data_IF_286606742619
#
_entry.id   IF_286606742619
#
_cell.length_a   1.000
_cell.length_b   1.000
_cell.length_c   1.000
_cell.angle_alpha   90.00
_cell.angle_beta   90.00
_cell.angle_gamma   90.00
#
_symmetry.space_group_name_H-M   'P 1'
#
loop_
_entity.id
_entity.type
_entity.pdbx_description
1 polymer ?
#
# COMPACT_ATOMS: atom_id res chain seq x y z
N UNK A 1 28.29 23.93 -18.70
CA UNK A 1 27.13 22.79 -17.87
C UNK A 1 25.95 23.87 -18.08
N UNK A 2 25.65 24.78 -19.14
CA UNK A 2 24.05 25.69 -18.98
C UNK A 2 23.42 24.56 -17.65
N UNK A 3 23.08 24.73 -16.81
CA UNK A 3 21.72 24.27 -16.57
C UNK A 3 20.71 25.11 -16.84
N UNK A 4 19.44 24.14 -17.86
CA UNK A 4 18.47 24.35 -18.04
C UNK A 4 17.94 24.73 -16.69
N UNK A 5 17.61 25.86 -16.68
CA UNK A 5 17.09 26.68 -15.05
C UNK A 5 15.59 26.68 -15.00
N UNK A 6 15.02 25.73 -16.23
CA UNK A 6 13.40 25.72 -16.03
C UNK A 6 13.47 24.35 -15.50
N UNK A 7 14.36 23.46 -15.74
CA UNK A 7 14.06 21.61 -15.72
C UNK A 7 13.48 21.84 -13.99
N UNK A 8 12.30 20.93 -14.10
CA UNK A 8 11.66 20.62 -12.34
C UNK A 8 11.94 19.29 -12.31
N UNK A 9 12.51 18.93 -10.80
CA UNK A 9 12.98 17.20 -10.72
C UNK A 9 12.18 17.20 -9.01
N UNK A 10 11.50 16.05 -8.85
CA UNK A 10 11.54 15.29 -7.65
C UNK A 10 12.91 14.84 -6.75
N UNK A 11 13.04 15.47 -5.63
CA UNK A 11 14.35 15.27 -4.80
C UNK A 11 13.78 14.40 -3.85
N UNK A 12 14.36 13.22 -3.54
CA UNK A 12 13.73 12.33 -2.20
C UNK A 12 14.88 11.60 -1.95
N UNK A 13 15.20 11.80 0.01
CA UNK A 13 16.03 11.15 0.42
C UNK A 13 15.95 9.63 0.59
N UNK A 14 16.36 8.91 0.15
CA UNK A 14 16.37 7.06 -0.06
C UNK A 14 17.53 6.50 0.83
N UNK A 15 18.06 6.78 1.74
CA UNK A 15 19.27 6.58 2.81
C UNK A 15 20.20 6.95 1.97
N UNK A 16 21.79 6.01 3.05
CA UNK A 16 22.78 6.39 2.92
C UNK A 16 23.65 4.77 2.77
N UNK A 17 24.32 4.65 1.64
CA UNK A 17 25.54 3.72 1.49
C UNK A 17 24.37 2.30 0.90
N UNK A 18 24.26 1.10 1.37
CA UNK A 18 23.61 -0.18 0.92
C UNK A 18 22.23 0.55 0.55
N UNK A 19 21.56 0.59 1.56
CA UNK A 19 20.38 1.28 1.87
C UNK A 19 19.87 1.84 0.43
N UNK A 20 20.42 2.97 0.27
CA UNK A 20 20.17 3.96 -1.03
C UNK A 20 20.10 3.10 -2.00
N UNK A 21 21.74 2.18 -2.73
CA UNK A 21 21.03 1.51 -3.46
C UNK A 21 20.41 0.45 -3.91
N UNK A 22 19.51 0.21 -3.02
CA UNK A 22 18.85 -0.91 -2.75
C UNK A 22 17.46 -0.53 -3.92
N UNK A 23 17.07 1.19 -2.81
CA UNK A 23 16.41 1.69 -3.29
C UNK A 23 16.15 2.37 -4.85
N UNK A 24 17.45 2.92 -5.10
CA UNK A 24 18.21 3.00 -6.49
C UNK A 24 17.52 1.93 -7.16
N UNK A 25 18.08 0.51 -6.83
CA UNK A 25 17.82 -0.55 -8.50
C UNK A 25 16.42 -0.65 -8.32
N UNK A 26 15.11 -0.62 -7.35
CA UNK A 26 13.87 -0.22 -7.20
C UNK A 26 13.25 0.27 -8.14
N UNK A 27 13.71 2.03 -7.92
CA UNK A 27 13.71 3.04 -8.61
C UNK A 27 13.65 2.66 -10.25
N UNK A 28 14.97 2.60 -10.49
CA UNK A 28 15.63 2.46 -11.75
C UNK A 28 14.46 1.22 -12.64
N UNK A 29 14.23 -0.50 -12.25
CA UNK A 29 13.46 -1.38 -12.14
C UNK A 29 12.12 -0.91 -12.63
N UNK A 30 11.50 0.07 -11.33
CA UNK A 30 10.09 0.80 -11.51
C UNK A 30 9.90 1.71 -13.21
N UNK A 31 11.48 2.30 -13.08
CA UNK A 31 11.28 3.08 -13.93
C UNK A 31 11.54 2.57 -15.77
N UNK A 32 12.06 1.82 -15.81
CA UNK A 32 11.95 0.92 -16.97
C UNK A 32 11.41 0.06 -17.24
N UNK A 33 10.17 -0.29 -16.36
CA UNK A 33 8.75 -0.71 -16.98
C UNK A 33 7.66 0.67 -16.87
N UNK A 34 7.90 1.73 -16.79
CA UNK A 34 7.21 2.90 -16.75
C UNK A 34 5.89 3.04 -15.74
N UNK A 35 6.69 2.46 -14.54
CA UNK A 35 5.58 2.44 -13.15
C UNK A 35 5.98 3.76 -12.11
N UNK A 36 6.82 4.53 -12.47
CA UNK A 36 7.75 5.32 -11.99
C UNK A 36 8.29 6.89 -12.48
N UNK A 37 8.61 7.60 -12.03
CA UNK A 37 9.27 8.75 -12.76
C UNK A 37 10.50 8.14 -13.04
N UNK A 38 11.27 8.62 -14.44
CA UNK A 38 12.97 8.05 -14.35
C UNK A 38 13.45 8.92 -13.58
N UNK A 39 14.93 7.82 -13.60
CA UNK A 39 15.78 8.35 -12.68
C UNK A 39 16.67 9.34 -13.15
N UNK A 40 16.89 10.12 -12.32
CA UNK A 40 18.10 11.04 -13.36
C UNK A 40 19.58 10.82 -12.72
N UNK A 41 19.50 10.84 -10.89
CA UNK A 41 20.92 10.87 -10.39
C UNK A 41 20.93 10.63 -8.87
N UNK A 42 21.70 10.03 -8.73
CA UNK A 42 21.91 10.07 -6.90
C UNK A 42 22.89 10.18 -6.50
N UNK A 43 22.71 11.34 -5.63
CA UNK A 43 23.75 12.01 -5.16
C UNK A 43 23.72 12.23 -3.74
N UNK A 44 24.54 11.65 -2.37
CA UNK A 44 24.66 12.02 -0.92
C UNK A 44 23.48 11.14 -0.52
N UNK A 45 22.49 9.66 -0.95
CA UNK A 45 21.75 9.67 -0.45
C UNK A 45 20.49 10.17 -1.19
N UNK A 46 20.34 11.28 -2.03
CA UNK A 46 19.60 11.86 -2.59
C UNK A 46 18.73 11.71 -3.59
N UNK A 47 18.06 10.79 -4.11
CA UNK A 47 17.76 10.60 -5.76
C UNK A 47 17.41 11.91 -6.26
N UNK A 48 17.33 11.82 -7.46
CA UNK A 48 16.92 13.00 -8.17
C UNK A 48 15.64 12.36 -9.35
N UNK A 49 14.95 12.60 -9.58
CA UNK A 49 13.66 11.84 -10.41
C UNK A 49 12.95 13.02 -11.19
N UNK A 50 12.55 12.57 -12.63
CA UNK A 50 11.82 13.66 -13.60
C UNK A 50 10.93 13.67 -12.80
N UNK A 51 10.19 14.98 -13.24
CA UNK A 51 9.28 15.84 -12.33
C UNK A 51 8.08 15.16 -13.29
N UNK A 52 7.20 14.60 -12.80
CA UNK A 52 5.88 14.22 -13.35
C UNK A 52 4.67 15.10 -13.52
N UNK A 53 4.59 16.16 -15.01
CA UNK A 53 3.16 17.02 -15.24
C UNK A 53 1.68 15.77 -15.08
N UNK A 54 1.10 16.34 -13.92
CA UNK A 54 -0.07 15.55 -13.85
C UNK A 54 -0.98 16.03 -12.82
N UNK A 55 -2.27 15.08 -12.94
CA UNK A 55 -2.68 15.88 -11.48
C UNK A 55 -2.99 14.19 -10.68
N UNK A 56 -2.56 14.78 -9.57
CA UNK A 56 -2.68 13.67 -8.43
C UNK A 56 -3.85 12.89 -8.66
N UNK A 57 -3.95 12.11 -8.24
CA UNK A 57 -5.54 11.15 -8.11
C UNK A 57 -5.98 11.03 -6.90
N UNK A 58 -7.55 11.15 -6.70
CA UNK A 58 -8.49 10.76 -5.77
C UNK A 58 -8.78 9.52 -5.87
N UNK A 59 -10.00 9.21 -5.01
CA UNK A 59 -10.69 8.03 -4.94
C UNK A 59 -12.07 7.84 -6.16
N UNK A 60 -12.51 9.07 -6.63
CA UNK A 60 -13.19 9.25 -7.52
C UNK A 60 -12.81 9.04 -8.85
N UNK A 61 -11.30 8.68 -9.33
CA UNK A 61 -10.61 8.64 -9.85
C UNK A 61 -10.58 7.21 -10.74
N UNK A 62 -11.35 6.41 -10.13
CA UNK A 62 -10.96 4.96 -10.29
C UNK A 62 -11.80 4.09 -11.65
N UNK A 63 -11.10 3.66 -12.25
CA UNK A 63 -11.98 3.24 -13.76
C UNK A 63 -11.22 1.88 -13.82
N UNK A 64 -11.76 1.57 -14.91
CA UNK A 64 -11.06 -0.16 -15.50
C UNK A 64 -9.49 0.29 -15.98
N UNK A 65 -9.08 0.96 -16.78
CA UNK A 65 -7.77 1.67 -17.10
C UNK A 65 -6.59 2.07 -15.96
N UNK A 66 -7.41 2.10 -14.67
CA UNK A 66 -6.41 2.47 -13.49
C UNK A 66 -6.32 0.97 -12.83
N UNK A 67 -7.45 0.57 -13.14
CA UNK A 67 -7.97 -0.62 -12.60
C UNK A 67 -6.53 -1.91 -13.10
N UNK A 68 -7.02 -1.66 -14.14
CA UNK A 68 -5.42 -2.41 -15.33
C UNK A 68 -3.99 -2.05 -14.83
N UNK A 69 -3.47 -0.64 -14.44
CA UNK A 69 -2.82 -0.45 -14.19
C UNK A 69 -2.13 -0.71 -13.20
N UNK A 70 -2.82 -0.40 -12.01
CA UNK A 70 -2.37 -1.06 -10.51
C UNK A 70 -2.35 -2.44 -10.56
N UNK A 71 -2.87 -3.27 -11.10
CA UNK A 71 -2.71 -4.52 -11.14
C UNK A 71 -1.23 -5.34 -11.97
N UNK A 72 -1.40 -4.54 -13.36
CA UNK A 72 0.22 -4.49 -13.39
C UNK A 72 1.34 -4.29 -12.91
N UNK A 73 1.06 -3.11 -12.32
CA UNK A 73 2.33 -2.77 -11.16
C UNK A 73 2.51 -3.40 -10.07
N UNK A 74 1.65 -3.99 -9.35
CA UNK A 74 1.59 -5.16 -8.23
C UNK A 74 2.27 -6.42 -8.95
N UNK A 75 1.91 -6.69 -9.80
CA UNK A 75 2.31 -8.19 -10.70
C UNK A 75 3.83 -7.70 -10.73
N UNK A 76 4.08 -6.65 -11.44
CA UNK A 76 5.71 -6.08 -11.57
C UNK A 76 6.34 -6.06 -10.27
N UNK A 77 6.01 -5.88 -9.42
CA UNK A 77 6.22 -5.74 -7.76
C UNK A 77 6.68 -7.24 -7.29
N UNK A 78 5.22 -8.16 -7.48
CA UNK A 78 5.46 -9.44 -7.07
C UNK A 78 6.07 -10.13 -7.52
N UNK A 79 6.81 -9.91 -9.04
CA UNK A 79 7.91 -10.67 -9.89
C UNK A 79 9.63 -10.50 -9.39
N UNK A 80 9.56 -8.98 -9.57
CA UNK A 80 11.18 -8.51 -9.28
C UNK A 80 11.15 -8.14 -8.09
N UNK A 81 10.50 -8.15 -7.24
CA UNK A 81 10.83 -7.67 -5.40
C UNK A 81 10.84 -8.78 -4.71
N UNK A 82 11.32 -10.12 -5.04
CA UNK A 82 11.19 -10.79 -3.55
C UNK A 82 12.06 -10.69 -2.59
N UNK A 83 11.81 -11.12 -1.43
CA UNK A 83 11.82 -10.68 -0.02
C UNK A 83 11.95 -11.56 1.05
N UNK A 84 12.71 -11.77 2.14
CA UNK A 84 12.55 -12.09 3.06
C UNK A 84 11.78 -11.91 3.97
N UNK A 85 10.65 -12.63 5.03
CA UNK A 85 9.76 -12.37 5.38
C UNK A 85 10.02 -11.46 7.07
N UNK A 86 9.59 -10.47 7.25
CA UNK A 86 9.99 -9.74 8.06
C UNK A 86 8.91 -9.22 9.36
N UNK A 87 7.29 -9.85 8.94
CA UNK A 87 6.33 -10.27 10.07
C UNK A 87 5.86 -11.40 9.69
N UNK A 88 6.03 -12.01 10.69
CA UNK A 88 5.68 -13.58 11.07
C UNK A 88 4.10 -13.30 11.22
N UNK A 89 3.25 -14.24 10.87
CA UNK A 89 1.61 -14.68 10.84
C UNK A 89 0.81 -14.14 12.61
N UNK A 90 1.74 -14.85 13.43
CA UNK A 90 1.44 -14.51 14.97
C UNK A 90 1.54 -12.91 15.25
N UNK A 91 2.66 -12.35 14.59
CA UNK A 91 2.80 -10.68 14.84
C UNK A 91 1.82 -9.78 14.45
N UNK A 92 1.39 -10.07 12.94
CA UNK A 92 0.51 -9.61 11.95
C UNK A 92 -1.17 -9.75 12.81
N UNK A 93 -1.25 -10.98 13.56
CA UNK A 93 -2.16 -11.22 14.17
C UNK A 93 -2.30 -10.21 15.79
N UNK A 94 -1.50 -10.34 16.34
CA UNK A 94 -1.18 -9.63 17.62
C UNK A 94 -1.65 -7.96 17.05
N UNK A 95 -0.73 -7.23 16.28
CA UNK A 95 -1.33 -6.35 15.57
C UNK A 95 -2.55 -5.96 15.41
N UNK A 96 -3.68 -7.07 14.40
CA UNK A 96 -4.68 -6.99 14.08
C UNK A 96 -5.79 -7.05 15.27
N UNK A 97 -5.46 -7.93 16.62
CA UNK A 97 -5.82 -7.58 17.48
C UNK A 97 -6.61 -6.78 18.38
N UNK A 98 -5.04 -5.98 18.97
CA UNK A 98 -4.77 -4.76 19.32
C UNK A 98 -5.49 -3.58 18.43
N UNK A 99 -5.04 -3.45 16.93
CA UNK A 99 -5.99 -2.41 16.32
C UNK A 99 -7.64 -2.76 16.93
N UNK A 100 -8.03 -3.75 16.45
CA UNK A 100 -9.56 -4.20 16.88
C UNK A 100 -10.10 -4.07 17.96
N UNK A 101 -9.32 -4.46 19.25
CA UNK A 101 -9.83 -4.04 20.35
C UNK A 101 -9.97 -1.97 20.75
N UNK A 102 -8.64 -1.83 20.44
CA UNK A 102 -8.84 -0.16 20.47
C UNK A 102 -9.89 0.62 19.70
N UNK A 103 -10.22 -0.12 18.02
CA UNK A 103 -10.67 0.60 17.20
C UNK A 103 -11.96 0.84 17.49
N UNK A 104 -12.70 -0.88 17.23
CA UNK A 104 -13.85 -1.09 17.49
C UNK A 104 -14.35 -1.93 18.68
N UNK A 105 -14.08 -2.03 19.69
CA UNK A 105 -14.21 -2.54 20.38
C UNK A 105 -13.46 -4.03 20.66
N UNK A 106 -13.62 -4.91 21.88
CA UNK A 106 -13.51 -6.10 22.25
C UNK A 106 -14.36 -7.07 21.88
N UNK A 107 -15.38 -6.58 21.44
CA UNK A 107 -16.71 -7.02 20.93
C UNK A 107 -16.67 -8.55 19.74
N UNK A 108 -15.37 -8.01 19.02
CA UNK A 108 -15.16 -7.85 17.29
C UNK A 108 -13.41 -9.44 17.69
N UNK A 109 -13.67 -9.41 18.75
CA UNK A 109 -12.13 -10.23 18.89
C UNK A 109 -12.07 -11.17 18.81
N UNK A 110 -13.25 -12.13 18.90
CA UNK A 110 -13.63 -13.52 18.99
C UNK A 110 -13.49 -13.89 16.93
N UNK A 111 -13.94 -12.86 16.31
CA UNK A 111 -13.89 -12.82 15.17
C UNK A 111 -12.67 -12.79 14.44
N UNK A 112 -11.59 -12.22 15.14
CA UNK A 112 -10.44 -12.00 14.73
C UNK A 112 -9.57 -13.37 14.91
N UNK A 113 -9.83 -14.18 15.75
CA UNK A 113 -9.24 -15.61 16.54
C UNK A 113 -9.65 -16.75 15.77
N UNK A 114 -10.99 -16.43 15.15
CA UNK A 114 -11.70 -17.50 13.89
C UNK A 114 -10.62 -17.19 12.68
N UNK A 115 -10.49 -15.93 12.01
CA UNK A 115 -10.00 -15.56 10.79
C UNK A 115 -8.53 -16.08 11.22
N UNK A 116 -7.52 -15.97 12.37
CA UNK A 116 -6.14 -16.69 12.90
C UNK A 116 -6.43 -17.71 12.21
N UNK A 117 -7.48 -18.62 12.52
CA UNK A 117 -7.29 -20.35 12.62
C UNK A 117 -7.62 -20.20 10.86
N UNK A 118 -8.31 -20.18 10.32
CA UNK A 118 -8.53 -19.92 8.88
C UNK A 118 -7.30 -20.10 8.11
N UNK A 119 -6.48 -18.93 8.42
CA UNK A 119 -5.79 -18.50 7.30
C UNK A 119 -4.35 -18.37 7.88
N UNK A 120 -3.76 -19.17 8.88
CA UNK A 120 -2.80 -19.29 9.21
C UNK A 120 -1.86 -20.19 7.77
N UNK A 121 -2.45 -20.93 7.20
CA UNK A 121 -1.44 -21.62 6.18
C UNK A 121 -1.60 -21.18 4.86
N UNK A 122 -2.07 -19.89 4.61
CA UNK A 122 -2.26 -19.37 3.74
C UNK A 122 -1.86 -17.35 3.85
N UNK A 123 -1.08 -17.18 4.75
CA UNK A 123 -0.62 -16.33 4.86
C UNK A 123 1.34 -16.39 4.43
N UNK A 124 1.84 -17.47 4.48
CA UNK A 124 3.77 -17.81 4.39
C UNK A 124 4.43 -18.56 3.34
N UNK A 125 3.60 -17.54 2.52
CA UNK A 125 3.19 -17.81 0.72
C UNK A 125 4.28 -16.73 -0.03
N UNK A 126 5.11 -16.78 -0.59
CA UNK A 126 5.48 -15.49 -1.32
C UNK A 126 5.83 -14.00 -1.07
N UNK A 127 6.86 -14.15 -0.45
CA UNK A 127 6.91 -12.75 0.48
C UNK A 127 7.33 -11.69 -0.39
N UNK A 128 7.53 -10.91 -0.65
CA UNK A 128 7.57 -9.68 -1.44
C UNK A 128 8.09 -8.38 -1.20
N UNK A 129 8.89 -7.59 -0.79
CA UNK A 129 8.93 -5.96 -0.71
C UNK A 129 7.97 -5.16 -1.42
N UNK A 130 6.57 -4.94 -0.65
CA UNK A 130 5.84 -5.20 -1.05
C UNK A 130 6.01 -3.15 -1.60
N UNK A 131 4.85 -2.76 -2.49
CA UNK A 131 5.09 -1.61 -1.90
C UNK A 131 4.50 -1.07 -0.68
N UNK A 132 3.67 -1.54 0.26
CA UNK A 132 3.03 -1.24 1.39
C UNK A 132 2.14 -0.32 1.60
N UNK A 133 1.91 0.80 0.70
CA UNK A 133 1.09 2.30 0.88
C UNK A 133 0.63 2.32 -1.02
N UNK A 134 -0.44 2.68 -0.87
CA UNK A 134 -1.33 2.38 -2.43
C UNK A 134 -1.96 3.58 -2.24
N UNK A 135 -1.86 5.00 -2.07
CA UNK A 135 -2.88 6.18 -1.50
C UNK A 135 -3.00 6.78 -2.48
N UNK A 136 -4.28 7.49 -3.01
CA UNK A 136 -4.87 8.23 -4.16
C UNK A 136 -3.44 9.19 -4.92
N UNK A 137 -3.45 9.52 -4.05
CA UNK A 137 -2.58 11.30 -4.43
C UNK A 137 -1.00 10.57 -4.68
N UNK A 138 -0.26 9.39 -4.25
CA UNK A 138 0.92 8.66 -4.68
C UNK A 138 0.65 8.58 -6.52
N UNK A 139 -0.56 8.80 -6.83
CA UNK A 139 -0.47 8.61 -8.45
C UNK A 139 -0.46 9.49 -9.00
N UNK A 140 -0.08 9.63 -10.00
CA UNK A 140 -0.07 10.89 -10.71
C UNK A 140 -0.71 10.13 -12.82
N UNK A 141 -1.96 10.85 -13.09
CA UNK A 141 -2.55 10.58 -14.10
C UNK A 141 -2.12 12.12 -14.89
N UNK A 142 -1.03 11.30 -15.85
CA UNK A 142 -0.31 12.58 -16.79
C UNK A 142 -1.10 12.18 -18.41
N UNK A 143 -0.99 12.78 -19.27
CA UNK A 143 -0.19 12.16 -20.99
C UNK A 143 -0.38 11.38 -21.59
N UNK A 144 0.51 10.17 -21.30
CA UNK A 144 0.65 9.41 -21.11
C UNK A 144 0.52 7.80 -19.81
N UNK A 145 -0.68 8.29 -19.46
CA UNK A 145 -1.31 7.18 -18.34
C UNK A 145 -0.79 7.56 -16.76
N UNK A 146 -0.75 6.83 -15.95
CA UNK A 146 -0.43 6.79 -14.63
C UNK A 146 1.08 6.25 -14.37
N UNK A 147 1.27 7.25 -13.34
CA UNK A 147 2.36 6.82 -13.02
C UNK A 147 2.41 6.78 -11.44
N UNK A 148 3.07 6.07 -10.28
CA UNK A 148 3.31 5.92 -9.24
C UNK A 148 4.22 6.76 -8.55
N UNK A 149 4.36 7.93 -7.92
CA UNK A 149 5.40 8.98 -7.56
C UNK A 149 6.27 8.65 -5.93
N UNK A 150 5.30 7.88 -5.03
CA UNK A 150 5.70 7.46 -4.05
C UNK A 150 5.47 6.29 -3.53
N UNK A 151 6.77 5.31 -3.26
CA UNK A 151 6.60 3.92 -3.25
C UNK A 151 8.18 3.06 -2.88
N UNK A 152 8.84 3.65 -2.33
CA UNK A 152 10.58 3.17 -2.79
C UNK A 152 10.86 2.37 -1.21
N UNK A 153 10.82 3.13 -0.33
CA UNK A 153 11.16 2.71 0.92
C UNK A 153 9.72 1.92 1.78
N UNK A 154 8.68 1.85 2.05
CA UNK A 154 7.12 1.49 2.23
C UNK A 154 7.72 0.04 3.11
N UNK A 155 8.29 -0.88 2.16
CA UNK A 155 8.20 -2.27 2.58
C UNK A 155 9.44 -2.07 3.72
N UNK A 156 10.31 -1.20 4.42
CA UNK A 156 11.04 -1.01 5.13
C UNK A 156 10.56 -0.09 6.11
N UNK A 157 9.30 0.76 5.78
CA UNK A 157 9.09 1.57 7.03
C UNK A 157 8.83 0.94 8.61
N UNK A 158 8.57 1.42 9.83
CA UNK A 158 7.87 0.81 10.22
C UNK A 158 7.21 0.71 10.72
N UNK A 159 6.10 1.32 10.38
CA UNK A 159 4.64 1.97 10.89
C UNK A 159 3.90 0.78 10.01
N UNK A 160 4.44 0.22 8.64
CA UNK A 160 3.36 -1.03 8.06
C UNK A 160 4.17 -2.37 7.92
N UNK A 161 3.89 -3.64 8.05
CA UNK A 161 4.41 -4.75 7.88
C UNK A 161 5.78 -5.02 7.06
N UNK A 162 6.46 -4.40 6.83
CA UNK A 162 7.52 -4.78 6.32
C UNK A 162 7.44 -5.54 4.90
N UNK A 163 8.53 -6.53 4.57
CA UNK A 163 8.17 -7.68 3.50
C UNK A 163 7.42 -8.37 3.99
N UNK A 164 6.22 -8.78 2.98
CA UNK A 164 5.21 -10.12 2.77
C UNK A 164 4.57 -10.06 1.64
N UNK A 165 3.16 -10.94 1.72
CA UNK A 165 2.56 -11.33 0.74
C UNK A 165 1.74 -10.19 -0.12
N UNK A 166 2.24 -10.08 -1.08
CA UNK A 166 1.45 -9.32 -2.33
C UNK A 166 -0.21 -8.87 -1.93
N UNK A 167 -0.70 -9.81 -1.52
CA UNK A 167 -2.01 -9.40 -1.37
C UNK A 167 -2.25 -8.34 0.16
N UNK A 168 -1.55 -8.16 0.48
CA UNK A 168 -1.44 -6.70 1.40
C UNK A 168 -1.63 -5.37 0.55
N UNK A 169 -1.09 -5.78 -0.57
CA UNK A 169 -0.79 -4.00 -1.44
C UNK A 169 -2.16 -4.06 -2.18
N UNK A 170 -2.55 -5.38 -2.65
CA UNK A 170 -3.90 -5.65 -2.88
C UNK A 170 -5.72 -4.90 -2.05
N UNK A 171 -5.35 -5.38 -0.77
CA UNK A 171 -6.10 -5.27 0.10
C UNK A 171 -5.89 -3.29 0.39
N UNK A 172 -4.41 -3.28 0.26
CA UNK A 172 -4.47 -1.66 0.37
C UNK A 172 -5.13 -0.94 -0.75
N UNK A 173 -4.98 -0.99 -2.55
CA UNK A 173 -5.53 -0.66 -3.47
C UNK A 173 -7.36 -1.05 -3.08
N UNK A 174 -7.84 -2.16 -2.63
CA UNK A 174 -9.40 -2.02 -2.40
C UNK A 174 -9.95 -1.02 -1.25
N UNK A 175 -9.14 -0.68 -0.08
CA UNK A 175 -9.71 0.04 0.94
C UNK A 175 -9.01 1.82 0.78
N UNK A 176 -8.05 2.29 0.20
CA UNK A 176 -7.48 3.23 -0.03
C UNK A 176 -8.41 3.83 -1.42
N UNK A 177 -8.28 2.62 -2.12
CA UNK A 177 -9.58 3.79 -3.53
C UNK A 177 -11.32 2.86 -3.20
N UNK A 178 -11.60 2.69 -1.93
CA UNK A 178 -12.78 1.98 -1.57
C UNK A 178 -13.86 1.67 -2.91
N UNK A 179 -13.11 0.92 -2.98
CA UNK A 179 -13.19 -0.10 -4.39
C UNK A 179 -14.52 -0.90 -4.30
N UNK A 180 -15.88 -1.16 -4.82
CA UNK A 180 -16.55 -1.73 -5.27
C UNK A 180 -16.91 -3.48 -5.37
N UNK A 181 -17.59 -3.64 -5.03
CA UNK A 181 -17.27 -5.29 -4.73
C UNK A 181 -17.12 -5.87 -6.40
N UNK A 182 -18.25 -4.93 -7.55
CA UNK A 182 -17.66 -5.03 -9.14
C UNK A 182 -16.07 -5.10 -9.39
N UNK A 183 -16.01 -4.20 -8.44
CA UNK A 183 -14.41 -3.40 -8.73
C UNK A 183 -13.08 -4.78 -8.02
N UNK A 184 -13.48 -4.61 -6.49
CA UNK A 184 -12.76 -6.05 -6.13
C UNK A 184 -12.50 -7.21 -7.15
N UNK A 185 -14.01 -7.75 -7.10
CA UNK A 185 -13.72 -9.14 -8.44
C UNK A 185 -12.88 -8.89 -9.76
N UNK A 186 -13.14 -7.79 -10.09
CA UNK A 186 -12.43 -7.33 -11.61
C UNK A 186 -10.72 -7.60 -11.13
N UNK A 187 -10.13 -7.11 -9.91
CA UNK A 187 -8.66 -7.10 -9.31
C UNK A 187 -8.72 -8.73 -9.07
N UNK A 188 -9.35 -9.24 -8.28
CA UNK A 188 -8.91 -10.69 -7.92
C UNK A 188 -8.96 -11.13 -9.44
N UNK A 189 -10.29 -11.33 -10.69
CA UNK A 189 -9.95 -11.87 -12.14
C UNK A 189 -8.44 -11.86 -12.47
N UNK A 190 -8.18 -10.60 -12.77
CA UNK A 190 -6.59 -10.24 -13.09
C UNK A 190 -5.41 -10.99 -12.27
N UNK A 191 -5.80 -11.01 -11.30
CA UNK A 191 -4.85 -11.11 -10.11
C UNK A 191 -4.31 -12.78 -9.77
N UNK A 192 -5.56 -13.39 -10.13
CA UNK A 192 -5.48 -14.54 -9.94
C UNK A 192 -4.57 -15.90 -10.86
N UNK A 193 -4.17 -14.95 -12.26
CA UNK A 193 -2.89 -15.15 -12.72
C UNK A 193 -1.47 -15.21 -12.19
N UNK A 194 -1.31 -14.18 -10.77
CA UNK A 194 -0.41 -13.99 -10.24
C UNK A 194 -0.50 -14.55 -8.59
N UNK A 195 -1.40 -14.51 -8.30
CA UNK A 195 -1.55 -15.84 -7.49
C UNK A 195 -3.02 -16.44 -7.30
N UNK A 196 -3.17 -17.63 -7.04
CA UNK A 196 -4.26 -18.26 -7.78
C UNK A 196 -5.00 -18.58 -6.56
N UNK A 197 -4.13 -17.72 -5.31
CA UNK A 197 -5.39 -17.98 -3.82
C UNK A 197 -5.61 -16.73 -3.47
N UNK A 198 -5.57 -15.43 -4.00
CA UNK A 198 -5.65 -14.55 -3.85
C UNK A 198 -7.64 -14.21 -3.42
N UNK A 199 -8.46 -15.38 -3.96
CA UNK A 199 -9.44 -15.00 -3.55
C UNK A 199 -9.92 -15.53 -2.06
N UNK A 200 -8.93 -15.96 -1.92
CA UNK A 200 -8.73 -16.87 -0.07
C UNK A 200 -8.42 -16.04 0.33
N UNK A 201 -7.17 -15.47 -0.09
CA UNK A 201 -6.23 -14.26 1.22
C UNK A 201 -6.99 -13.49 1.17
N UNK A 202 -7.16 -12.54 0.02
CA UNK A 202 -7.92 -10.98 0.38
C UNK A 202 -8.72 -10.90 1.12
N UNK A 203 -9.70 -11.64 2.30
CA UNK A 203 -10.64 -10.98 3.60
C UNK A 203 -9.51 -10.80 4.37
N UNK A 204 -8.82 -11.63 4.69
CA UNK A 204 -7.82 -11.35 5.66
C UNK A 204 -6.92 -10.62 5.54
N UNK A 205 -6.19 -9.98 4.18
CA UNK A 205 -5.44 -8.82 4.08
C UNK A 205 -6.36 -7.74 4.03
N UNK A 206 -7.67 -7.98 4.08
CA UNK A 206 -8.29 -6.96 4.16
C UNK A 206 -8.78 -6.61 5.42
N UNK A 207 -9.06 -7.01 6.08
CA UNK A 207 -9.09 -7.07 7.32
C UNK A 207 -7.90 -6.58 8.06
N UNK A 208 -6.85 -7.09 7.54
CA UNK A 208 -5.45 -6.81 8.40
C UNK A 208 -5.03 -5.81 8.09
N UNK A 209 -5.00 -4.76 6.54
CA UNK A 209 -4.68 -3.59 6.40
C UNK A 209 -5.74 -2.69 7.28
N UNK A 210 -7.11 -2.67 7.16
CA UNK A 210 -7.79 -1.72 7.44
C UNK A 210 -7.81 -1.84 9.26
N UNK A 211 -7.58 -3.04 9.63
CA UNK A 211 -7.09 -2.63 11.13
C UNK A 211 -6.10 -2.18 11.29
N UNK A 212 -5.19 -2.16 10.58
CA UNK A 212 -3.30 -1.78 10.69
C UNK A 212 -3.87 0.27 10.44
N UNK A 213 -4.16 0.26 9.33
CA UNK A 213 -4.67 1.71 9.19
C UNK A 213 -5.29 2.46 9.77
N UNK A 214 -6.63 1.95 10.50
CA UNK A 214 -7.03 2.59 11.58
C UNK A 214 -6.27 2.82 12.86
N UNK A 215 -5.45 2.51 13.21
CA UNK A 215 -4.44 2.36 14.00
C UNK A 215 -3.63 3.50 13.91
N UNK A 216 -3.12 3.11 12.61
CA UNK A 216 -2.35 4.64 12.51
C UNK A 216 -3.53 5.97 12.08
N UNK A 217 -4.88 6.33 11.94
CA UNK A 217 -5.09 7.32 11.59
C UNK A 217 -5.78 7.75 12.74
N UNK A 218 -5.96 6.72 13.74
CA UNK A 218 -6.62 6.98 15.03
C UNK A 218 -5.51 7.74 15.84
N UNK A 219 -4.25 7.67 15.44
CA UNK A 219 -2.95 8.03 16.61
C UNK A 219 -2.83 9.43 15.98
N UNK A 220 -2.84 9.50 14.34
CA UNK A 220 -2.63 10.75 13.90
C UNK A 220 -3.47 11.44 14.34
N UNK A 221 -5.24 11.25 14.06
CA UNK A 221 -6.24 11.98 14.59
C UNK A 221 -6.17 12.43 16.26
N UNK A 222 -5.80 11.41 17.03
CA UNK A 222 -5.44 11.76 18.82
C UNK A 222 -4.24 12.92 18.55
N UNK A 223 -3.07 12.79 18.04
CA UNK A 223 -1.98 13.24 17.76
C UNK A 223 -2.28 15.28 17.55
N UNK A 224 -3.18 15.15 16.41
CA UNK A 224 -3.25 16.41 15.62
C UNK A 224 -4.75 16.90 16.53
N UNK A 225 -5.15 16.35 17.23
CA UNK A 225 -6.53 16.77 18.06
C UNK A 225 -6.26 18.58 18.04
N UNK A 226 -7.83 18.92 17.85
CA UNK A 226 -7.90 20.67 17.45
C UNK A 226 -7.59 21.11 16.00
N UNK A 227 -6.59 20.04 15.32
CA UNK A 227 -6.75 21.24 13.96
C UNK A 227 -7.07 19.96 12.92
N UNK A 228 -7.55 21.16 11.77
CA UNK A 228 -7.61 20.81 10.98
C UNK A 228 -7.50 19.71 10.09
N UNK A 229 -6.22 18.97 9.41
CA UNK A 229 -6.10 17.59 9.00
C UNK A 229 -6.16 16.60 10.50
N UNK A 230 -6.29 16.95 11.72
CA UNK A 230 -6.58 16.19 12.84
C UNK A 230 -8.09 15.22 12.41
N UNK A 231 -9.17 16.71 11.89
CA UNK A 231 -10.48 16.64 11.70
C UNK A 231 -10.29 15.77 10.05
N UNK A 232 -9.34 16.05 9.14
CA UNK A 232 -9.74 14.82 8.15
C UNK A 232 -9.01 13.52 8.54
N UNK A 233 -8.16 12.69 9.89
CA UNK A 233 -7.93 11.61 10.11
C UNK A 233 -8.86 11.18 10.75
N UNK A 234 -9.57 12.18 11.63
CA UNK A 234 -11.03 11.12 12.04
C UNK A 234 -12.34 10.82 11.25
N UNK A 235 -12.45 11.91 10.17
CA UNK A 235 -12.95 11.33 9.65
C UNK A 235 -12.65 10.17 8.27
N UNK A 236 -11.22 9.43 8.18
CA UNK A 236 -11.09 8.69 7.67
C UNK A 236 -10.90 7.64 8.46
N UNK A 237 -10.90 7.55 10.07
CA UNK A 237 -11.19 6.66 10.83
C UNK A 237 -12.32 5.90 10.92
N UNK A 238 -13.78 7.06 11.41
CA UNK A 238 -14.87 6.45 10.84
C UNK A 238 -15.24 5.83 9.56
N UNK A 239 -15.01 6.44 9.23
CA UNK A 239 -14.96 5.08 7.38
C UNK A 239 -14.27 3.69 7.79
N UNK A 240 -13.32 3.86 8.46
CA UNK A 240 -12.58 2.22 8.53
C UNK A 240 -12.62 1.59 9.66
N UNK A 241 -13.72 2.58 10.57
CA UNK A 241 -14.11 1.46 11.63
C UNK A 241 -15.75 1.43 11.31
N UNK A 242 -16.12 1.51 10.62
CA UNK A 242 -17.25 1.35 9.82
C UNK A 242 -17.37 0.08 8.51
N UNK A 243 -16.50 0.17 7.79
CA UNK A 243 -15.41 -0.61 6.72
C UNK A 243 -15.07 -2.13 7.26
N UNK A 244 -14.18 -1.98 8.50
CA UNK A 244 -13.92 -3.54 9.44
C UNK A 244 -15.49 -3.99 9.98
N UNK A 245 -16.12 -2.92 10.50
CA UNK A 245 -16.81 -3.81 11.41
C UNK A 245 -18.25 -4.78 10.19
N UNK A 246 -18.00 -3.56 8.71
CA UNK A 246 -18.28 -4.55 7.69
C UNK A 246 -18.02 -5.99 7.47
N UNK A 247 -16.11 -5.68 7.30
CA UNK A 247 -15.66 -7.10 6.86
C UNK A 247 -15.70 -8.30 8.01
N UNK A 248 -15.46 -7.92 8.86
CA UNK A 248 -15.16 -8.74 10.47
C UNK A 248 -16.98 -9.03 10.65
N UNK A 249 -17.90 -8.69 10.42
CA UNK A 249 -19.25 -9.51 10.16
C UNK A 249 -19.48 -10.45 9.00
N UNK A 250 -19.09 -10.12 8.06
CA UNK A 250 -18.72 -11.33 6.96
C UNK A 250 -18.34 -12.46 7.35
N UNK A 251 -17.78 -12.91 8.50
CA UNK A 251 -16.63 -13.95 9.24
C UNK A 251 -17.53 -14.90 9.76
#
# INVERSE_FOLDING_TARGET
>A
LESDTNKKSIIKFIGLGKYGYQHLQRAQALAEAKFSPEVESLHEGFIELAFCKGTPLSYSDINENFINFVCKYLEFVNYNFKAEQRVSFDKMIEMIYYNVEQGIGSRFLFKVEKIAKEYKNLYEEDVVAVDGRLLPHDFIKGEQGYIKVDHLEHHADQFFHGSQNIAWDVAGFCVEFGLTENSRRMVISRFKYVDNFIDKKLPFFLIAYSACRLGYVKLAADSLFGNYDGNKFRYRENLLVKDLKCLLNRI
#
